data_IF_606846157677
#
_entry.id   IF_606846157677
#
_cell.length_a   1.000
_cell.length_b   1.000
_cell.length_c   1.000
_cell.angle_alpha   90.00
_cell.angle_beta   90.00
_cell.angle_gamma   90.00
#
_symmetry.space_group_name_H-M   'P 1'
#
loop_
_entity.id
_entity.type
_entity.pdbx_description
1 polymer ?
#
# COMPACT_ATOMS: atom_id res chain seq x y z
N UNK A 1 71.88 -59.99 -45.38
CA UNK A 1 70.39 -59.93 -44.50
C UNK A 1 70.91 -59.97 -43.23
N UNK A 2 71.95 -61.37 -42.33
CA UNK A 2 71.59 -61.64 -41.39
C UNK A 2 72.59 -60.26 -40.59
N UNK A 3 73.28 -59.80 -41.18
CA UNK A 3 74.46 -58.61 -40.51
C UNK A 3 73.51 -57.12 -39.82
N UNK A 4 72.43 -56.85 -41.12
CA UNK A 4 71.78 -55.98 -40.76
C UNK A 4 70.77 -55.89 -39.97
N UNK A 5 70.69 -57.17 -39.80
CA UNK A 5 69.59 -57.35 -38.44
C UNK A 5 69.69 -57.46 -37.50
N UNK A 6 71.04 -57.85 -37.51
CA UNK A 6 71.76 -58.00 -35.93
C UNK A 6 72.43 -56.44 -35.55
N UNK A 7 72.66 -55.21 -36.50
CA UNK A 7 72.84 -54.22 -36.06
C UNK A 7 71.26 -53.22 -35.83
N UNK A 8 70.55 -53.84 -36.55
CA UNK A 8 68.81 -53.26 -36.11
C UNK A 8 68.57 -54.18 -34.80
N UNK A 9 68.94 -54.83 -34.35
CA UNK A 9 68.63 -55.24 -33.38
C UNK A 9 69.76 -54.59 -31.59
N UNK A 10 71.18 -53.98 -32.41
CA UNK A 10 71.71 -54.04 -31.65
C UNK A 10 71.43 -52.40 -31.27
N UNK A 11 70.64 -51.40 -32.07
CA UNK A 11 70.46 -50.19 -32.41
C UNK A 11 68.80 -50.17 -31.73
N UNK A 12 68.17 -51.18 -31.68
CA UNK A 12 67.00 -50.83 -31.02
C UNK A 12 67.29 -51.37 -29.38
N UNK A 13 68.20 -52.09 -28.84
CA UNK A 13 68.50 -52.71 -27.36
C UNK A 13 69.55 -51.35 -26.89
N UNK A 14 70.44 -50.10 -27.95
CA UNK A 14 70.54 -49.08 -27.93
C UNK A 14 69.07 -48.26 -26.66
N UNK A 15 68.19 -48.11 -27.85
CA UNK A 15 67.03 -47.51 -27.41
C UNK A 15 66.13 -48.04 -26.15
N UNK A 16 66.94 -49.40 -25.66
CA UNK A 16 66.26 -50.02 -24.23
C UNK A 16 67.17 -49.72 -23.42
N UNK A 17 67.91 -49.06 -23.41
CA UNK A 17 69.10 -48.99 -22.53
C UNK A 17 68.16 -48.01 -21.06
N UNK A 18 67.91 -48.56 -20.29
CA UNK A 18 67.18 -48.16 -19.20
C UNK A 18 67.96 -47.42 -18.20
N UNK A 19 67.46 -46.28 -17.17
CA UNK A 19 68.42 -45.86 -16.06
C UNK A 19 69.21 -46.94 -15.26
N UNK A 20 70.38 -46.44 -15.22
CA UNK A 20 71.68 -47.57 -14.31
C UNK A 20 71.08 -47.09 -12.82
N UNK A 21 70.58 -46.69 -12.50
CA UNK A 21 70.64 -46.28 -10.96
C UNK A 21 69.03 -46.50 -10.13
N UNK A 22 69.57 -46.70 -8.88
CA UNK A 22 68.21 -46.95 -8.28
C UNK A 22 67.22 -45.81 -8.22
N UNK A 23 66.35 -45.52 -8.09
CA UNK A 23 65.23 -43.97 -8.53
C UNK A 23 64.89 -44.16 -7.16
N UNK A 24 65.69 -42.66 -6.62
CA UNK A 24 65.13 -42.00 -5.34
C UNK A 24 63.84 -40.67 -5.83
N UNK A 25 62.50 -41.27 -5.85
CA UNK A 25 61.81 -40.65 -6.02
C UNK A 25 60.75 -39.54 -5.21
N UNK A 26 61.00 -38.57 -5.75
CA UNK A 26 60.35 -37.63 -4.77
C UNK A 26 58.50 -37.38 -5.25
N UNK A 27 57.59 -37.45 -4.04
CA UNK A 27 56.04 -38.06 -4.13
C UNK A 27 55.92 -36.83 -5.23
N UNK A 28 54.31 -37.33 -5.73
CA UNK A 28 53.73 -36.83 -6.45
C UNK A 28 53.38 -35.41 -5.84
N UNK A 29 52.70 -34.52 -7.06
CA UNK A 29 51.81 -33.55 -6.32
C UNK A 29 50.80 -33.20 -7.10
N UNK A 30 49.61 -32.07 -7.22
CA UNK A 30 48.41 -31.46 -8.29
C UNK A 30 49.14 -31.09 -9.58
N UNK A 31 50.88 -30.90 -9.43
CA UNK A 31 51.63 -30.08 -10.62
C UNK A 31 52.60 -31.12 -11.14
N UNK A 32 53.14 -32.24 -10.80
CA UNK A 32 53.81 -32.89 -10.75
C UNK A 32 53.62 -34.51 -10.46
N UNK A 33 54.16 -35.47 -11.42
CA UNK A 33 53.90 -36.82 -11.18
C UNK A 33 55.28 -37.01 -10.33
N UNK A 34 55.20 -38.39 -9.51
CA UNK A 34 56.42 -38.65 -9.04
C UNK A 34 57.65 -38.70 -10.00
N UNK A 35 59.01 -37.91 -9.18
CA UNK A 35 59.81 -37.73 -10.27
C UNK A 35 61.12 -38.02 -9.63
N UNK A 36 62.07 -38.39 -10.31
CA UNK A 36 63.59 -39.00 -9.43
C UNK A 36 64.23 -37.74 -9.62
N UNK A 37 64.79 -37.78 -8.51
CA UNK A 37 65.91 -36.42 -7.77
C UNK A 37 67.19 -36.42 -8.78
N UNK A 38 67.12 -37.56 -9.49
CA UNK A 38 68.83 -37.91 -9.76
C UNK A 38 68.74 -38.08 -11.37
N UNK A 39 68.06 -38.09 -12.10
CA UNK A 39 67.38 -38.32 -13.47
C UNK A 39 66.28 -37.61 -14.40
N UNK A 40 65.72 -37.05 -13.57
CA UNK A 40 63.97 -36.60 -13.63
C UNK A 40 63.14 -37.85 -14.40
N UNK A 41 63.63 -39.16 -14.04
CA UNK A 41 62.59 -39.52 -14.93
C UNK A 41 61.65 -39.54 -13.80
N UNK A 42 60.01 -40.03 -14.46
CA UNK A 42 58.65 -39.48 -13.78
C UNK A 42 57.72 -40.98 -14.00
N UNK A 43 57.04 -41.25 -12.67
CA UNK A 43 56.31 -42.33 -12.27
C UNK A 43 55.15 -42.06 -11.42
N UNK A 44 53.89 -42.66 -12.43
CA UNK A 44 52.30 -42.28 -12.04
C UNK A 44 52.06 -41.04 -12.85
N UNK A 45 50.39 -40.89 -11.91
CA UNK A 45 49.58 -39.46 -12.24
C UNK A 45 49.62 -38.85 -11.43
N UNK A 46 49.41 -37.08 -11.43
CA UNK A 46 49.41 -36.39 -10.92
C UNK A 46 48.55 -36.51 -9.47
N UNK A 47 48.70 -35.50 -8.43
CA UNK A 47 47.83 -35.98 -7.34
C UNK A 47 46.51 -34.81 -7.97
N UNK A 48 44.99 -35.09 -7.45
CA UNK A 48 43.99 -34.16 -7.66
C UNK A 48 43.97 -33.07 -7.02
N UNK A 49 43.61 -31.74 -7.38
CA UNK A 49 43.41 -30.81 -7.06
C UNK A 49 42.58 -30.99 -6.09
N UNK A 50 43.31 -30.38 -4.98
CA UNK A 50 42.07 -30.12 -3.97
C UNK A 50 41.27 -28.44 -3.74
N UNK A 51 40.38 -28.34 -4.51
CA UNK A 51 39.90 -26.94 -4.62
C UNK A 51 39.05 -26.29 -3.50
N UNK A 52 39.45 -25.35 -3.00
CA UNK A 52 38.62 -24.29 -2.48
C UNK A 52 37.16 -24.10 -2.94
N UNK A 53 35.69 -23.93 -2.17
CA UNK A 53 34.65 -23.42 -3.30
C UNK A 53 35.06 -21.95 -3.30
N UNK A 54 33.86 -21.77 -4.83
CA UNK A 54 33.97 -20.56 -4.97
C UNK A 54 33.40 -19.77 -4.25
N UNK A 55 33.79 -18.19 -4.24
CA UNK A 55 33.07 -17.49 -3.36
C UNK A 55 32.59 -16.24 -4.10
N UNK A 56 32.00 -14.80 -3.89
CA UNK A 56 31.20 -14.06 -4.62
C UNK A 56 32.29 -13.07 -5.32
N UNK A 57 33.49 -13.22 -4.57
CA UNK A 57 34.45 -12.51 -5.49
C UNK A 57 36.01 -13.51 -6.25
N UNK A 58 36.00 -14.39 -5.56
CA UNK A 58 36.90 -15.70 -6.21
C UNK A 58 36.52 -16.72 -6.65
N UNK A 59 36.88 -17.48 -7.75
CA UNK A 59 36.46 -18.91 -8.43
C UNK A 59 36.85 -20.01 -7.60
N UNK A 60 36.75 -21.41 -7.78
CA UNK A 60 37.58 -22.29 -7.03
C UNK A 60 38.88 -22.00 -7.31
N UNK A 61 39.75 -22.42 -5.70
CA UNK A 61 41.28 -21.65 -6.25
C UNK A 61 41.87 -23.74 -5.36
N UNK A 62 42.71 -24.53 -6.34
CA UNK A 62 43.52 -24.97 -5.58
C UNK A 62 44.46 -24.69 -4.58
N UNK A 63 44.37 -25.30 -2.91
CA UNK A 63 45.15 -25.13 -1.86
C UNK A 63 46.61 -25.37 -2.17
N UNK A 64 46.79 -26.18 -2.95
CA UNK A 64 47.92 -27.02 -3.22
C UNK A 64 48.76 -26.25 -3.94
N UNK A 65 48.46 -25.80 -5.33
CA UNK A 65 49.67 -25.08 -6.58
C UNK A 65 48.91 -23.70 -6.87
N UNK A 66 47.56 -23.34 -6.34
CA UNK A 66 46.83 -21.74 -6.44
C UNK A 66 45.97 -22.12 -7.57
N UNK A 67 46.18 -23.19 -8.62
CA UNK A 67 45.53 -23.34 -9.77
C UNK A 67 43.93 -22.98 -9.59
N UNK A 68 43.31 -22.00 -10.55
CA UNK A 68 41.82 -21.52 -10.77
C UNK A 68 41.08 -22.61 -11.55
N UNK A 69 40.15 -22.67 -10.99
CA UNK A 69 39.01 -23.49 -11.77
C UNK A 69 37.61 -22.30 -11.95
N UNK A 70 36.58 -22.44 -13.16
CA UNK A 70 35.43 -22.07 -13.37
C UNK A 70 35.50 -20.53 -12.69
N UNK A 71 34.52 -19.75 -12.25
CA UNK A 71 34.29 -18.14 -12.28
C UNK A 71 33.48 -18.11 -10.80
N UNK A 72 33.88 -16.56 -10.36
CA UNK A 72 33.66 -16.18 -8.80
C UNK A 72 31.80 -16.78 -9.14
N UNK A 73 31.21 -16.74 -7.99
CA UNK A 73 29.77 -16.57 -7.67
C UNK A 73 28.93 -15.57 -7.97
N UNK A 74 29.89 -14.36 -8.19
CA UNK A 74 28.95 -13.10 -8.17
C UNK A 74 28.10 -12.83 -7.12
N UNK A 75 27.77 -11.90 -6.96
CA UNK A 75 27.11 -10.89 -5.80
C UNK A 75 25.29 -10.53 -6.59
N UNK A 76 24.54 -11.76 -5.52
CA UNK A 76 23.41 -11.49 -5.66
C UNK A 76 22.72 -10.25 -4.13
N UNK A 77 22.54 -9.05 -4.57
CA UNK A 77 22.06 -7.88 -3.58
C UNK A 77 20.74 -8.45 -3.38
N UNK A 78 20.55 -8.13 -1.76
CA UNK A 78 18.72 -7.58 -1.61
C UNK A 78 18.87 -6.04 -2.54
N UNK A 79 17.64 -5.60 -2.14
CA UNK A 79 16.81 -4.18 -2.30
C UNK A 79 17.60 -3.16 -1.63
N UNK A 80 17.88 -1.93 -1.90
CA UNK A 80 17.95 -1.59 -0.70
C UNK A 80 17.00 -0.89 0.06
N UNK A 81 16.98 0.07 1.26
CA UNK A 81 15.85 0.27 2.27
C UNK A 81 15.78 1.81 2.52
N UNK A 82 14.79 2.28 3.16
CA UNK A 82 14.96 3.85 3.80
C UNK A 82 16.20 3.87 4.15
N UNK A 83 17.29 2.77 4.76
CA UNK A 83 17.47 3.04 6.53
C UNK A 83 19.57 2.17 5.88
N UNK A 84 18.98 0.66 5.14
CA UNK A 84 20.35 0.62 4.70
C UNK A 84 20.34 0.25 2.96
N UNK A 85 21.64 0.17 3.05
CA UNK A 85 21.95 -0.29 1.43
C UNK A 85 21.67 -1.43 1.08
N UNK A 86 21.81 -1.84 -0.55
CA UNK A 86 21.73 -2.69 -0.84
C UNK A 86 22.81 -3.87 -0.38
N UNK A 87 22.40 -4.96 -0.15
CA UNK A 87 23.80 -5.75 0.61
C UNK A 87 23.30 -7.29 -0.29
N UNK A 88 24.94 -7.91 -0.34
CA UNK A 88 24.94 -8.89 -0.53
C UNK A 88 24.30 -9.95 -0.01
N UNK A 89 23.36 -10.87 -0.23
CA UNK A 89 22.29 -12.02 0.13
C UNK A 89 23.66 -13.02 1.00
N UNK A 90 24.76 -13.26 0.30
CA UNK A 90 26.03 -14.64 0.34
C UNK A 90 27.00 -14.06 1.14
N UNK A 91 27.49 -13.04 1.07
CA UNK A 91 28.93 -12.54 1.85
C UNK A 91 28.50 -10.78 2.74
N UNK A 92 27.32 -10.41 2.67
CA UNK A 92 27.02 -9.15 3.21
C UNK A 92 27.47 -8.02 2.72
N UNK A 93 28.49 -8.30 1.82
CA UNK A 93 29.15 -6.79 1.19
C UNK A 93 28.10 -5.74 0.66
N UNK A 94 28.11 -4.17 0.73
CA UNK A 94 27.21 -3.49 0.49
C UNK A 94 27.10 -2.82 -0.65
N UNK A 95 26.39 -2.63 -1.46
CA UNK A 95 26.42 -1.30 -2.65
C UNK A 95 25.32 -0.48 -2.31
N UNK A 96 26.16 1.00 -3.16
CA UNK A 96 25.44 2.06 -2.99
C UNK A 96 25.47 2.84 -1.59
N UNK A 97 24.32 3.63 -1.16
CA UNK A 97 23.80 4.15 0.03
C UNK A 97 22.25 3.68 0.45
N UNK A 98 21.95 3.66 1.47
CA UNK A 98 20.39 3.74 1.66
C UNK A 98 19.90 4.21 1.14
N UNK A 99 18.37 4.06 0.83
CA UNK A 99 17.22 5.14 -0.07
C UNK A 99 17.47 6.82 0.60
N UNK A 100 17.31 6.32 1.85
CA UNK A 100 16.83 7.65 2.49
C UNK A 100 14.85 7.69 2.68
N UNK A 101 14.58 8.24 3.42
CA UNK A 101 13.40 8.72 3.64
C UNK A 101 12.62 9.93 2.49
N UNK A 102 11.79 9.76 1.63
CA UNK A 102 10.97 9.92 0.52
C UNK A 102 9.84 10.55 0.97
N UNK A 103 9.31 11.78 1.31
CA UNK A 103 8.21 12.16 1.67
C UNK A 103 6.99 12.21 0.64
N UNK A 104 5.85 11.73 0.90
CA UNK A 104 4.65 11.82 -0.35
C UNK A 104 4.25 13.63 -0.37
N UNK A 105 3.34 13.53 -1.39
CA UNK A 105 2.21 14.98 -0.93
C UNK A 105 1.41 14.21 0.40
N UNK A 106 0.33 15.25 0.79
CA UNK A 106 -0.89 15.53 1.79
C UNK A 106 -1.55 14.38 1.72
N UNK A 107 -1.79 13.48 2.39
CA UNK A 107 -3.01 12.91 2.36
C UNK A 107 -3.95 13.17 3.78
N UNK A 108 -5.22 13.25 3.41
CA UNK A 108 -6.08 13.72 4.50
C UNK A 108 -6.75 12.73 4.69
N UNK A 109 -7.21 11.89 6.35
CA UNK A 109 -8.27 10.98 6.97
C UNK A 109 -8.88 11.70 7.94
N UNK A 110 -9.89 10.88 8.58
CA UNK A 110 -10.00 11.00 9.72
C UNK A 110 -10.74 12.23 10.31
N UNK A 111 -11.61 12.50 8.73
CA UNK A 111 -12.54 13.29 9.11
C UNK A 111 -13.77 13.36 10.55
N UNK A 112 -13.63 14.35 11.22
CA UNK A 112 -14.96 14.61 12.33
C UNK A 112 -15.75 15.58 12.59
N UNK A 113 -17.06 15.20 11.50
CA UNK A 113 -18.00 16.58 10.96
C UNK A 113 -18.37 17.05 12.59
N UNK A 114 -18.26 16.60 13.81
CA UNK A 114 -19.05 16.73 15.18
C UNK A 114 -17.90 18.22 15.42
N UNK A 115 -16.65 18.24 15.23
CA UNK A 115 -15.83 18.88 15.59
C UNK A 115 -15.36 19.60 14.75
N UNK A 116 -15.60 19.22 13.36
CA UNK A 116 -15.13 20.05 12.07
C UNK A 116 -13.72 20.26 12.26
N UNK A 117 -12.97 18.77 12.26
CA UNK A 117 -11.82 18.42 11.76
C UNK A 117 -10.86 17.04 11.23
N UNK A 118 -9.85 17.56 10.47
CA UNK A 118 -9.62 16.33 9.63
C UNK A 118 -8.40 16.18 10.01
N UNK A 119 -7.37 14.94 9.64
CA UNK A 119 -5.84 15.07 9.90
C UNK A 119 -5.47 14.84 8.33
N UNK A 120 -4.35 15.65 8.38
CA UNK A 120 -3.30 15.55 7.38
C UNK A 120 -2.20 14.85 7.71
N UNK A 121 -1.91 14.29 7.06
CA UNK A 121 -0.27 13.00 7.34
C UNK A 121 0.25 13.11 5.97
N UNK A 122 1.92 12.91 6.33
CA UNK A 122 2.87 12.61 5.14
C UNK A 122 3.30 10.74 5.81
N UNK A 123 3.25 10.10 4.28
CA UNK A 123 3.84 8.57 4.52
C UNK A 123 5.16 8.96 3.78
N UNK A 124 6.57 7.85 4.21
CA UNK A 124 7.26 7.85 3.32
C UNK A 124 7.09 7.00 2.08
N UNK A 125 7.13 6.88 0.79
CA UNK A 125 7.23 6.99 -0.12
C UNK A 125 7.87 5.59 -0.93
N UNK A 126 8.61 4.43 0.58
CA UNK A 126 9.35 4.06 0.43
C UNK A 126 9.27 2.77 1.08
N UNK A 127 9.01 3.39 2.61
CA UNK A 127 8.40 2.24 3.70
C UNK A 127 7.23 2.27 3.84
N UNK A 128 6.74 3.78 3.53
CA UNK A 128 5.31 4.07 4.24
C UNK A 128 4.85 4.02 5.38
N UNK A 129 5.96 4.28 6.11
CA UNK A 129 5.65 4.83 7.47
C UNK A 129 5.55 6.25 7.69
N UNK A 130 4.09 6.95 8.66
CA UNK A 130 3.43 7.76 8.59
C UNK A 130 5.10 9.02 9.53
N UNK A 131 5.58 9.93 8.73
CA UNK A 131 6.20 11.26 9.27
C UNK A 131 6.08 12.56 9.74
N UNK A 132 4.46 13.31 8.83
CA UNK A 132 4.52 14.24 9.42
C UNK A 132 2.50 13.90 9.76
N UNK A 133 2.30 14.49 10.43
CA UNK A 133 0.96 14.40 10.74
C UNK A 133 0.48 16.02 11.49
N UNK A 134 -0.97 16.58 11.45
CA UNK A 134 -1.47 17.63 11.51
C UNK A 134 -2.86 17.68 11.89
N UNK A 135 -3.07 18.18 12.69
CA UNK A 135 -5.17 18.03 13.33
C UNK A 135 -5.33 19.76 12.76
N UNK A 136 -6.36 19.56 11.17
CA UNK A 136 -6.77 20.76 11.17
C UNK A 136 -8.06 20.82 11.43
N UNK A 137 -8.68 22.45 11.67
CA UNK A 137 -10.15 22.48 12.08
C UNK A 137 -10.80 23.60 10.79
N UNK A 138 -11.78 23.02 10.40
CA UNK A 138 -12.20 23.15 9.11
C UNK A 138 -13.52 24.89 9.31
N UNK A 139 -13.47 25.48 8.53
CA UNK A 139 -14.24 26.68 8.98
C UNK A 139 -16.08 26.64 7.93
N UNK A 140 -15.55 25.69 6.70
CA UNK A 140 -16.41 25.27 5.87
C UNK A 140 -16.03 23.75 5.74
N UNK A 141 -17.41 22.64 5.48
CA UNK A 141 -17.47 21.75 4.39
C UNK A 141 -17.19 21.93 2.94
N UNK A 142 -17.54 22.81 2.63
CA UNK A 142 -17.69 22.87 0.92
C UNK A 142 -16.58 23.55 0.10
N UNK A 143 -15.74 22.74 -0.55
CA UNK A 143 -14.89 23.02 -1.62
C UNK A 143 -15.29 22.60 -2.90
N UNK A 144 -15.02 24.08 -3.85
CA UNK A 144 -15.25 23.54 -4.97
C UNK A 144 -16.67 23.14 -5.77
N UNK A 145 -17.85 23.73 -4.88
CA UNK A 145 -19.13 22.95 -5.07
C UNK A 145 -19.69 21.60 -4.58
N UNK A 146 -18.61 20.90 -4.31
CA UNK A 146 -18.81 19.98 -3.44
C UNK A 146 -18.83 19.78 -1.72
N UNK A 147 -19.07 18.69 -0.92
CA UNK A 147 -19.28 18.24 0.26
C UNK A 147 -17.63 17.77 0.22
N UNK A 148 -16.34 18.09 0.93
CA UNK A 148 -15.32 17.51 1.08
C UNK A 148 -15.24 16.39 1.93
N UNK A 149 -16.35 15.98 2.16
CA UNK A 149 -16.21 14.32 2.65
C UNK A 149 -17.55 13.94 1.76
N UNK A 150 -17.38 12.43 2.05
CA UNK A 150 -17.90 11.07 1.44
C UNK A 150 -19.35 11.39 2.19
N UNK A 151 -20.11 9.94 1.45
CA UNK A 151 -21.16 9.69 2.56
C UNK A 151 -20.92 8.56 2.96
N UNK A 152 -19.66 7.87 3.32
CA UNK A 152 -19.72 6.95 4.70
C UNK A 152 -18.83 7.37 5.47
N UNK A 153 -17.95 8.46 5.32
CA UNK A 153 -17.73 9.60 6.22
C UNK A 153 -18.86 10.22 7.08
N UNK A 154 -19.73 10.68 6.17
CA UNK A 154 -20.89 11.23 6.70
C UNK A 154 -21.20 9.97 7.54
N UNK A 155 -22.03 8.77 7.11
CA UNK A 155 -22.70 7.75 7.70
C UNK A 155 -21.81 7.46 9.01
N UNK A 156 -20.50 7.01 9.55
CA UNK A 156 -20.00 7.13 10.03
C UNK A 156 -19.75 8.49 11.68
N UNK A 157 -19.66 9.40 10.95
CA UNK A 157 -19.96 10.35 11.94
C UNK A 157 -21.41 10.92 12.24
N UNK A 158 -22.58 10.38 11.59
CA UNK A 158 -24.03 10.73 11.91
C UNK A 158 -24.02 9.52 12.82
N UNK A 159 -24.31 8.20 12.57
CA UNK A 159 -24.61 7.29 13.28
C UNK A 159 -24.39 7.37 14.81
N UNK A 160 -22.88 7.44 15.39
CA UNK A 160 -22.96 7.43 16.87
C UNK A 160 -24.00 8.82 17.25
N UNK A 161 -24.08 10.07 16.69
CA UNK A 161 -24.83 11.38 17.28
C UNK A 161 -26.10 10.70 17.59
N UNK A 162 -27.23 10.01 15.89
CA UNK A 162 -28.46 9.73 15.91
C UNK A 162 -28.56 8.82 17.16
N UNK A 163 -27.79 7.48 17.28
CA UNK A 163 -27.79 6.95 18.60
C UNK A 163 -27.65 7.46 19.93
N UNK A 164 -27.00 8.22 19.93
CA UNK A 164 -26.58 9.04 21.64
C UNK A 164 -27.91 9.92 21.96
N UNK A 165 -29.05 10.20 20.49
CA UNK A 165 -30.17 10.94 20.75
C UNK A 165 -31.30 10.28 21.92
N UNK A 166 -31.84 10.65 22.67
CA UNK A 166 -32.79 10.50 24.36
C UNK A 166 -33.98 9.31 23.21
N UNK A 167 -34.01 8.64 22.16
CA UNK A 167 -34.96 8.15 21.44
C UNK A 167 -34.22 7.00 21.18
N UNK A 168 -34.81 5.95 21.02
CA UNK A 168 -34.45 4.18 21.12
C UNK A 168 -34.32 4.32 19.39
N UNK A 169 -32.99 4.53 18.99
CA UNK A 169 -33.26 5.03 16.95
C UNK A 169 -31.99 4.21 16.51
N UNK A 170 -32.06 3.39 15.93
CA UNK A 170 -31.15 3.11 14.58
C UNK A 170 -31.05 3.43 13.66
N UNK A 171 -29.54 3.60 12.95
CA UNK A 171 -29.35 4.15 11.32
C UNK A 171 -29.36 2.31 10.62
N UNK A 172 -29.54 2.79 9.22
CA UNK A 172 -28.87 1.08 8.49
C UNK A 172 -29.11 2.35 7.25
N UNK A 173 -27.39 1.98 6.59
CA UNK A 173 -27.05 2.42 5.59
C UNK A 173 -26.91 1.19 4.42
N UNK A 174 -27.85 1.74 3.39
CA UNK A 174 -27.64 0.62 1.96
C UNK A 174 -27.85 1.17 0.60
N UNK A 175 -27.80 0.09 -0.64
CA UNK A 175 -27.51 0.62 -1.78
C UNK A 175 -29.03 0.24 -2.52
N UNK A 176 -30.27 0.84 -3.28
CA UNK A 176 -30.94 0.76 -3.78
C UNK A 176 -31.04 -0.16 -4.67
N UNK A 177 -31.61 -1.14 -4.86
CA UNK A 177 -31.51 -2.64 -5.69
C UNK A 177 -32.50 -2.96 -6.52
N UNK A 178 -32.96 -1.83 -7.14
CA UNK A 178 -33.96 -1.49 -8.63
C UNK A 178 -33.15 -0.05 -9.73
N UNK A 179 -32.29 -0.09 -10.43
CA UNK A 179 -32.69 0.88 -11.84
C UNK A 179 -31.80 1.87 -11.25
N UNK A 180 -32.16 2.84 -9.86
CA UNK A 180 -31.25 3.78 -9.75
C UNK A 180 -30.47 3.79 -8.47
N UNK A 181 -29.47 3.55 -8.59
CA UNK A 181 -28.35 2.72 -7.76
C UNK A 181 -28.01 3.85 -6.50
N UNK A 182 -28.90 4.85 -5.98
CA UNK A 182 -28.84 5.60 -4.81
C UNK A 182 -28.69 5.31 -3.59
N UNK A 183 -27.34 5.49 -3.07
CA UNK A 183 -26.87 5.13 -1.55
C UNK A 183 -27.84 6.04 -0.42
N UNK A 184 -28.37 5.34 0.19
CA UNK A 184 -29.14 5.87 1.50
C UNK A 184 -28.96 5.56 2.53
N UNK A 185 -29.05 6.42 3.57
CA UNK A 185 -29.62 6.31 5.19
C UNK A 185 -30.61 6.04 5.60
N UNK A 186 -31.50 5.36 6.24
CA UNK A 186 -32.51 5.15 7.00
C UNK A 186 -31.80 5.29 8.47
N UNK A 187 -33.23 5.85 8.99
CA UNK A 187 -33.02 6.44 10.51
C UNK A 187 -34.54 5.54 11.13
N UNK A 188 -34.40 4.59 12.00
CA UNK A 188 -35.57 3.63 12.58
C UNK A 188 -35.53 3.97 13.71
N UNK A 189 -36.94 4.03 14.35
CA UNK A 189 -37.30 4.47 15.69
C UNK A 189 -37.89 2.53 15.74
N UNK A 190 -36.40 2.09 16.97
CA UNK A 190 -36.60 0.63 17.54
C UNK A 190 -37.56 0.08 18.25
N UNK A 191 -38.67 1.18 18.40
CA UNK A 191 -39.99 0.72 19.37
C UNK A 191 -41.10 0.49 18.58
N UNK A 192 -41.12 1.15 17.37
CA UNK A 192 -42.29 0.98 15.98
C UNK A 192 -41.81 -0.35 15.20
N UNK A 193 -40.50 -0.49 15.11
CA UNK A 193 -39.71 -0.80 14.00
C UNK A 193 -40.02 -0.23 12.50
N UNK A 194 -39.96 1.22 12.29
CA UNK A 194 -40.62 2.08 11.54
C UNK A 194 -39.23 3.01 10.90
N UNK A 195 -39.15 3.42 9.32
CA UNK A 195 -37.89 3.99 9.15
C UNK A 195 -38.40 5.30 9.53
N UNK A 196 -38.29 6.20 9.61
CA UNK A 196 -38.88 7.86 10.59
C UNK A 196 -38.28 8.93 9.70
N UNK A 197 -36.77 8.46 9.14
CA UNK A 197 -36.31 9.26 8.00
C UNK A 197 -35.11 8.47 7.11
N UNK A 198 -34.95 8.91 5.86
CA UNK A 198 -34.44 8.74 4.98
C UNK A 198 -33.60 9.76 4.14
N UNK A 199 -32.42 9.61 4.39
CA UNK A 199 -31.10 10.47 3.59
C UNK A 199 -30.53 10.21 2.12
N UNK A 200 -31.00 10.89 1.32
CA UNK A 200 -30.52 10.51 -0.24
C UNK A 200 -29.46 11.46 -0.82
N UNK A 201 -28.36 10.69 -0.84
CA UNK A 201 -27.10 11.58 -1.59
C UNK A 201 -27.21 11.93 -3.26
N UNK A 202 -26.84 13.02 -3.48
CA UNK A 202 -26.81 13.16 -5.24
C UNK A 202 -25.66 14.15 -5.76
N UNK A 203 -25.35 14.27 -6.96
CA UNK A 203 -24.90 15.36 -7.43
C UNK A 203 -25.44 15.40 -8.63
N UNK A 204 -25.54 16.75 -8.78
CA UNK A 204 -25.19 17.32 -10.26
C UNK A 204 -25.85 16.84 -11.58
N UNK A 205 -24.59 15.87 -12.13
CA UNK A 205 -24.67 15.23 -13.08
C UNK A 205 -24.54 13.91 -13.09
N UNK A 206 -24.69 13.03 -12.25
CA UNK A 206 -25.36 11.83 -12.23
C UNK A 206 -26.15 11.09 -10.97
N UNK A 207 -26.71 10.32 -10.99
CA UNK A 207 -27.26 9.29 -10.22
C UNK A 207 -26.12 8.67 -9.70
N UNK A 208 -25.17 8.41 -8.20
CA UNK A 208 -24.20 7.79 -7.62
C UNK A 208 -24.86 6.51 -8.08
N UNK A 209 -23.87 5.55 -8.52
CA UNK A 209 -24.45 3.75 -8.96
C UNK A 209 -23.48 2.91 -8.17
N UNK A 210 -24.20 1.84 -8.23
CA UNK A 210 -23.73 0.82 -7.30
C UNK A 210 -22.27 -0.10 -7.86
N UNK A 211 -22.32 0.23 -8.99
CA UNK A 211 -20.96 -0.15 -9.79
C UNK A 211 -19.42 1.06 -9.77
N UNK A 212 -19.94 2.21 -9.57
CA UNK A 212 -19.17 3.21 -8.52
C UNK A 212 -18.92 2.78 -7.01
N UNK A 213 -19.08 1.95 -6.03
CA UNK A 213 -18.41 1.54 -5.32
C UNK A 213 -18.64 0.31 -4.70
N UNK A 214 -16.91 -0.40 -5.48
CA UNK A 214 -16.60 -1.47 -5.15
C UNK A 214 -15.88 -1.75 -4.03
N UNK A 215 -16.68 -2.68 -3.22
CA UNK A 215 -16.20 -4.14 -2.20
C UNK A 215 -15.30 -2.84 -1.08
N UNK A 216 -15.67 -2.37 0.03
CA UNK A 216 -15.15 -2.02 1.37
C UNK A 216 -13.65 -1.81 1.05
N UNK A 217 -13.27 -0.82 0.16
CA UNK A 217 -11.93 -0.40 -0.15
C UNK A 217 -11.91 0.91 0.77
N UNK A 218 -11.32 1.15 2.13
CA UNK A 218 -11.87 2.36 2.73
C UNK A 218 -11.11 3.68 1.69
N UNK A 219 -10.44 3.17 0.78
CA UNK A 219 -9.27 4.17 -0.22
C UNK A 219 -10.05 4.38 -1.64
N UNK A 220 -11.43 3.94 -1.81
CA UNK A 220 -12.61 4.04 -2.77
C UNK A 220 -13.24 4.79 -2.97
N UNK A 221 -13.79 5.00 -1.67
CA UNK A 221 -14.87 6.10 -1.88
C UNK A 221 -14.61 7.31 -2.07
N UNK A 222 -14.31 7.73 -3.45
CA UNK A 222 -13.62 8.95 -3.71
C UNK A 222 -14.54 10.33 -4.64
N UNK A 223 -16.18 9.74 -4.75
CA UNK A 223 -16.81 10.57 -5.31
C UNK A 223 -17.59 11.41 -3.71
N UNK A 224 -17.24 12.50 -3.67
CA UNK A 224 -18.25 13.55 -3.44
C UNK A 224 -19.58 13.94 -4.15
N UNK A 225 -20.05 14.57 -3.13
CA UNK A 225 -21.43 15.17 -3.71
C UNK A 225 -22.10 16.09 -3.13
N UNK A 226 -23.13 16.69 -3.81
CA UNK A 226 -23.03 18.38 -3.71
C UNK A 226 -24.98 18.73 -3.42
N UNK A 227 -25.52 17.67 -3.19
CA UNK A 227 -26.83 17.47 -2.47
C UNK A 227 -27.06 16.47 -1.69
N UNK A 228 -27.43 16.85 -0.55
CA UNK A 228 -28.97 15.58 -0.07
C UNK A 228 -30.03 16.01 0.27
N UNK A 229 -31.07 15.07 0.00
CA UNK A 229 -32.66 15.01 0.08
C UNK A 229 -32.55 14.12 1.69
N UNK A 230 -33.41 14.80 2.45
CA UNK A 230 -34.23 13.88 3.42
C UNK A 230 -35.33 14.25 3.67
N UNK A 231 -35.85 12.92 3.36
CA UNK A 231 -37.36 12.71 3.69
C UNK A 231 -37.88 12.13 5.19
N UNK A 232 -39.08 12.92 5.80
CA UNK A 232 -39.32 12.38 6.89
C UNK A 232 -40.35 11.89 6.99
N UNK A 233 -40.93 11.59 8.71
CA UNK A 233 -42.02 11.38 9.08
C UNK A 233 -42.36 12.84 10.12
N UNK A 234 -42.91 13.51 9.26
CA UNK A 234 -43.10 15.02 10.56
C UNK A 234 -44.11 15.04 11.62
N UNK A 235 -45.06 13.32 11.83
CA UNK A 235 -45.76 13.49 12.92
C UNK A 235 -44.58 12.55 13.93
N UNK A 236 -43.20 12.48 13.64
CA UNK A 236 -42.89 11.62 14.51
C UNK A 236 -41.88 12.86 16.19
N UNK A 237 -42.24 12.63 17.35
CA UNK A 237 -41.98 13.39 17.87
C UNK A 237 -40.73 13.85 18.15
N UNK A 238 -39.52 13.08 17.57
CA UNK A 238 -38.03 13.13 17.78
C UNK A 238 -37.85 13.97 16.63
N UNK A 239 -38.57 13.96 15.25
CA UNK A 239 -37.35 14.30 14.49
C UNK A 239 -36.99 15.91 14.13
N UNK A 240 -37.69 17.10 14.71
CA UNK A 240 -36.96 17.84 14.90
C UNK A 240 -35.40 17.70 15.45
N UNK A 241 -35.21 16.73 16.60
CA UNK A 241 -33.71 16.35 17.29
C UNK A 241 -33.32 16.02 16.18
N UNK A 242 -33.83 14.80 15.19
CA UNK A 242 -32.67 14.15 14.04
C UNK A 242 -32.02 15.25 13.04
N UNK A 243 -32.87 16.02 12.91
CA UNK A 243 -32.65 16.80 11.58
C UNK A 243 -31.67 17.59 12.43
N UNK A 244 -31.77 18.11 13.31
CA UNK A 244 -31.00 19.39 13.95
C UNK A 244 -29.58 18.31 14.49
N UNK A 245 -29.81 17.63 14.51
CA UNK A 245 -28.33 16.89 14.85
C UNK A 245 -27.52 16.65 12.80
N UNK A 246 -28.85 16.17 12.13
CA UNK A 246 -28.10 16.26 10.95
C UNK A 246 -27.61 18.26 10.45
N UNK A 247 -27.90 18.59 10.44
CA UNK A 247 -28.03 20.34 10.00
C UNK A 247 -26.74 20.44 11.10
N UNK A 248 -25.80 20.15 12.09
CA UNK A 248 -25.04 20.37 12.40
C UNK A 248 -23.59 19.83 11.75
N UNK A 249 -23.58 18.41 11.46
CA UNK A 249 -22.97 17.77 10.43
C UNK A 249 -22.29 18.32 9.29
N UNK A 250 -23.48 18.64 8.53
CA UNK A 250 -22.82 19.85 7.41
C UNK A 250 -21.98 21.28 7.64
N UNK A 251 -22.45 21.67 8.34
CA UNK A 251 -21.64 23.13 9.17
C UNK A 251 -21.24 22.99 10.26
N UNK A 252 -19.45 22.99 10.12
CA UNK A 252 -18.76 22.58 11.52
C UNK A 252 -18.75 24.67 12.17
N UNK A 253 -19.06 25.46 11.82
CA UNK A 253 -19.65 26.24 12.21
C UNK A 253 -20.72 26.70 13.23
N UNK A 254 -21.55 26.00 12.91
CA UNK A 254 -22.75 25.88 13.28
C UNK A 254 -23.09 25.09 14.45
N UNK A 255 -24.01 26.03 15.42
CA UNK A 255 -23.97 25.50 16.85
C UNK A 255 -25.56 25.14 16.92
N UNK A 256 -26.19 24.64 18.39
CA UNK A 256 -27.36 23.79 18.31
C UNK A 256 -28.31 24.90 17.98
N UNK A 257 -28.37 25.83 18.75
CA UNK A 257 -29.33 26.94 18.86
C UNK A 257 -29.84 27.65 17.50
N UNK A 258 -28.34 27.74 16.65
CA UNK A 258 -28.47 27.93 15.17
C UNK A 258 -29.52 27.23 14.21
N UNK A 259 -29.08 25.88 14.23
CA UNK A 259 -29.60 24.67 14.05
C UNK A 259 -30.97 24.57 14.21
N UNK A 260 -31.57 24.96 15.15
CA UNK A 260 -33.16 24.58 15.29
C UNK A 260 -33.98 26.14 14.82
N UNK A 261 -33.20 27.35 15.08
CA UNK A 261 -33.68 28.33 14.38
C UNK A 261 -33.89 28.01 12.87
N UNK A 262 -32.53 27.29 11.94
CA UNK A 262 -32.72 27.17 10.53
C UNK A 262 -33.86 26.27 10.24
N UNK A 263 -34.63 25.28 11.10
CA UNK A 263 -35.80 24.67 10.99
C UNK A 263 -36.94 25.64 11.24
N UNK A 264 -36.98 26.41 12.33
CA UNK A 264 -37.67 27.11 12.35
C UNK A 264 -38.31 28.22 11.19
N UNK A 265 -37.38 28.68 10.30
CA UNK A 265 -37.30 29.76 9.24
C UNK A 265 -37.95 28.84 8.05
N UNK A 266 -37.06 27.34 7.94
CA UNK A 266 -37.40 26.67 6.83
C UNK A 266 -39.19 26.48 6.58
N UNK A 267 -39.55 26.67 7.85
CA UNK A 267 -41.02 26.79 7.77
C UNK A 267 -41.75 28.24 7.20
N UNK A 268 -41.17 29.09 7.19
CA UNK A 268 -41.36 30.81 6.91
C UNK A 268 -40.68 31.01 5.50
N UNK A 269 -40.29 30.04 4.78
CA UNK A 269 -39.77 30.39 3.31
C UNK A 269 -39.65 29.36 2.63
N UNK A 270 -40.17 29.44 1.32
CA UNK A 270 -39.64 28.65 0.10
C UNK A 270 -38.20 28.68 -0.56
N UNK A 271 -37.75 29.80 -0.31
CA UNK A 271 -36.67 30.25 -1.01
C UNK A 271 -35.68 29.74 -0.19
N UNK A 272 -34.46 28.99 -0.61
CA UNK A 272 -32.87 28.86 0.05
C UNK A 272 -32.53 30.04 1.28
N UNK A 273 -32.24 28.81 1.84
CA UNK A 273 -31.45 29.88 3.30
C UNK A 273 -29.93 29.50 3.13
N UNK A 274 -29.13 30.31 2.86
CA UNK A 274 -27.82 29.87 2.90
C UNK A 274 -26.66 30.27 4.54
N UNK A 275 -26.36 29.63 5.07
CA UNK A 275 -25.51 29.62 5.74
C UNK A 275 -24.24 29.16 5.61
N UNK A 276 -22.64 30.20 5.84
CA UNK A 276 -21.73 29.57 5.70
C UNK A 276 -21.46 28.53 4.53
N UNK A 277 -22.04 28.72 3.39
CA UNK A 277 -21.82 28.50 1.84
C UNK A 277 -22.61 26.89 2.04
N UNK A 278 -23.39 26.36 2.83
CA UNK A 278 -24.96 26.02 2.79
C UNK A 278 -26.24 26.03 2.38
N UNK A 279 -26.62 25.42 1.41
CA UNK A 279 -27.84 26.39 1.55
C UNK A 279 -29.09 25.04 1.73
N UNK A 280 -29.77 25.56 2.70
CA UNK A 280 -30.98 24.44 3.25
C UNK A 280 -32.25 25.40 2.40
N UNK A 281 -33.27 24.21 2.02
CA UNK A 281 -34.43 24.42 1.52
C UNK A 281 -35.43 23.52 2.42
N UNK A 282 -36.25 23.80 2.63
CA UNK A 282 -37.99 22.90 2.87
C UNK A 282 -38.09 22.29 1.36
N UNK A 283 -38.80 21.27 1.31
CA UNK A 283 -39.30 20.42 -0.05
C UNK A 283 -40.56 20.11 0.79
N UNK A 284 -41.32 20.44 0.31
CA UNK A 284 -42.96 20.35 0.90
C UNK A 284 -43.51 20.22 2.28
N UNK A 285 -44.22 19.29 3.35
CA UNK A 285 -44.29 19.18 4.41
C UNK A 285 -43.14 18.27 5.41
N UNK A 286 -42.54 17.40 4.84
CA UNK A 286 -41.69 16.12 5.26
C UNK A 286 -40.75 15.90 4.39
N UNK A 287 -39.86 17.17 3.61
CA UNK A 287 -38.68 16.96 3.48
C UNK A 287 -37.81 18.45 3.28
N UNK A 288 -36.72 18.04 3.07
CA UNK A 288 -35.45 18.98 3.56
C UNK A 288 -34.59 18.44 2.29
N UNK A 289 -34.12 20.01 2.11
CA UNK A 289 -32.69 19.44 0.82
C UNK A 289 -31.43 20.76 1.56
N UNK A 290 -30.48 20.04 1.76
CA UNK A 290 -28.65 20.36 2.11
C UNK A 290 -27.87 20.26 0.81
N UNK A 291 -27.50 21.69 0.24
CA UNK A 291 -27.10 21.21 -0.65
C UNK A 291 -25.69 22.32 -0.42
N UNK A 292 -23.96 21.93 -1.00
CA UNK A 292 -23.04 22.79 -1.34
C UNK A 292 -23.12 24.04 -2.21
N UNK A 293 -23.98 23.86 -3.17
CA UNK A 293 -24.12 25.14 -3.96
C UNK A 293 -25.68 25.24 -4.11
N UNK A 294 -25.73 26.17 -4.51
CA UNK A 294 -27.59 26.69 -5.04
C UNK A 294 -27.83 25.74 -6.14
N UNK A 295 -28.77 24.83 -6.08
CA UNK A 295 -28.99 24.02 -7.30
C UNK A 295 -29.38 24.75 -8.02
N UNK A 296 -29.41 24.47 -9.73
CA UNK A 296 -30.27 24.95 -10.79
C UNK A 296 -31.13 24.77 -11.15
N UNK A 297 -32.76 25.42 -10.79
CA UNK A 297 -34.10 25.55 -11.07
C UNK A 297 -34.68 24.83 -11.80
#
# INVERSE_FOLDING_TARGET
MKKILSVFIIFVLFFLVGCRHEHSFTEASCTSPKTCSECGETEGDILPHDFSEANCESPKICKNCGLTEGEALGHTFADATCTEPSTCLICGNTNGEALGHKESEWITRDYDLTSGTYVNYKTCSVCFEETQTELITMDTFVDHDDFVFNMAQFYNNMMPVIRSLPHNLDTYFDFGSSSNDEAFVNIIDKNTVSICLTIFFFDDNTPLTLEDFPILDPNEEARLFNHVGIVYDKDAAFIKDCLAEIILLFDPQLEKDPAEQILDALNETDAFLELNGVYYKKVGDDGLMISSKLPND
#
